data_IF_466335177251
#
_entry.id   IF_466335177251
#
_cell.length_a   1.000
_cell.length_b   1.000
_cell.length_c   1.000
_cell.angle_alpha   90.00
_cell.angle_beta   90.00
_cell.angle_gamma   90.00
#
_symmetry.space_group_name_H-M   'P 1'
#
loop_
_entity.id
_entity.type
_entity.pdbx_description
1 polymer ?
#
# COMPACT_ATOMS: atom_id res chain seq x y z
N UNK A 1 -21.23 5.82 -6.02
CA UNK A 1 -20.04 5.08 -4.94
C UNK A 1 -20.85 5.09 -3.79
N UNK A 2 -20.80 3.30 -3.32
CA UNK A 2 -21.78 3.13 -2.50
C UNK A 2 -21.68 2.20 -1.47
N UNK A 3 -20.11 2.55 -1.64
CA UNK A 3 -19.57 1.57 -0.24
C UNK A 3 -18.02 2.11 0.51
N UNK A 4 -17.81 3.38 0.13
CA UNK A 4 -16.57 3.89 0.40
C UNK A 4 -16.36 4.38 1.59
N UNK A 5 -17.34 4.78 2.63
CA UNK A 5 -17.55 5.18 3.84
C UNK A 5 -17.10 3.57 4.76
N UNK A 6 -17.45 2.67 4.29
CA UNK A 6 -17.08 1.42 5.08
C UNK A 6 -16.10 1.44 4.70
N UNK A 7 -15.42 1.28 3.84
CA UNK A 7 -14.11 0.96 2.64
C UNK A 7 -13.01 1.00 4.13
N UNK A 8 -13.14 2.22 4.56
CA UNK A 8 -12.14 2.94 5.19
C UNK A 8 -11.68 2.42 6.52
N UNK A 9 -12.80 2.09 6.82
CA UNK A 9 -12.60 1.41 8.60
C UNK A 9 -12.26 -0.26 8.70
N UNK A 10 -12.69 -1.00 7.84
CA UNK A 10 -12.09 -2.69 7.62
C UNK A 10 -11.29 -2.89 6.54
N UNK A 11 -10.35 -1.82 5.83
CA UNK A 11 -9.65 -2.56 4.90
C UNK A 11 -8.70 -2.42 5.73
N UNK A 12 -7.98 -1.64 6.09
CA UNK A 12 -6.72 -2.14 7.54
C UNK A 12 -6.89 -3.60 8.20
N UNK A 13 -7.70 -3.72 8.74
CA UNK A 13 -8.22 -4.89 9.88
C UNK A 13 -8.12 -6.14 9.26
N UNK A 14 -9.06 -6.20 8.24
CA UNK A 14 -8.89 -7.01 7.12
C UNK A 14 -7.72 -7.41 6.68
N UNK A 15 -6.53 -6.23 5.82
CA UNK A 15 -5.23 -6.35 5.38
C UNK A 15 -4.46 -7.22 6.72
N UNK A 16 -4.30 -6.75 8.25
CA UNK A 16 -3.73 -6.92 8.77
C UNK A 16 -4.20 -8.58 9.15
N UNK A 17 -5.57 -8.85 9.39
CA UNK A 17 -5.97 -9.81 9.81
C UNK A 17 -5.44 -11.29 8.71
N UNK A 18 -5.81 -10.62 7.30
CA UNK A 18 -5.37 -11.52 6.29
C UNK A 18 -3.49 -12.14 6.10
N UNK A 19 -2.34 -10.84 6.67
CA UNK A 19 -1.32 -10.75 6.97
C UNK A 19 -0.40 -11.72 7.83
N UNK A 20 -1.57 -11.35 9.08
CA UNK A 20 -1.26 -12.49 9.93
C UNK A 20 -1.58 -14.06 9.51
N UNK A 21 -2.79 -13.96 9.22
CA UNK A 21 -2.90 -15.27 8.96
C UNK A 21 -1.84 -16.50 7.96
N UNK A 22 -1.71 -15.69 6.40
CA UNK A 22 -1.05 -16.07 5.57
C UNK A 22 0.15 -16.05 6.42
N UNK A 23 0.28 -15.43 7.27
CA UNK A 23 2.06 -15.70 8.01
C UNK A 23 2.23 -16.98 8.92
N UNK A 24 1.08 -17.11 9.83
CA UNK A 24 0.81 -18.43 10.37
C UNK A 24 0.54 -19.68 9.43
N UNK A 25 0.23 -19.37 8.40
CA UNK A 25 -0.04 -20.40 7.51
C UNK A 25 1.10 -20.91 6.94
N UNK A 26 1.80 -19.67 6.32
CA UNK A 26 3.21 -20.15 5.97
C UNK A 26 4.45 -20.66 6.92
N UNK A 27 4.12 -20.25 8.12
CA UNK A 27 4.90 -21.48 9.61
C UNK A 27 4.56 -22.65 9.62
N UNK A 28 3.47 -22.71 9.82
CA UNK A 28 2.37 -23.96 10.14
C UNK A 28 2.71 -25.28 9.09
N UNK A 29 2.96 -24.74 7.59
CA UNK A 29 2.75 -25.19 6.74
C UNK A 29 3.94 -24.18 5.45
N UNK A 30 5.42 -24.58 5.59
CA UNK A 30 6.21 -24.30 4.72
C UNK A 30 6.02 -24.80 3.58
N UNK A 31 6.87 -23.67 2.50
CA UNK A 31 6.63 -24.16 1.19
C UNK A 31 7.62 -25.50 1.09
N UNK A 32 7.19 -26.87 0.66
CA UNK A 32 8.17 -27.96 0.20
C UNK A 32 8.03 -27.42 -1.00
N UNK A 33 9.48 -26.82 -1.32
CA UNK A 33 9.94 -27.19 -3.02
C UNK A 33 10.13 -28.50 -3.19
N UNK A 34 9.65 -29.33 -4.37
CA UNK A 34 9.56 -30.28 -4.71
C UNK A 34 10.81 -30.37 -5.92
N UNK A 35 11.69 -30.41 -5.91
CA UNK A 35 12.65 -31.02 -6.41
C UNK A 35 12.58 -32.51 -7.12
N UNK A 36 12.19 -32.10 -8.34
CA UNK A 36 12.30 -34.07 -8.89
C UNK A 36 13.24 -33.86 -9.81
N UNK A 37 14.34 -34.60 -9.69
CA UNK A 37 15.47 -35.25 -10.01
C UNK A 37 15.18 -36.22 -11.23
N UNK A 38 15.13 -35.67 -12.37
CA UNK A 38 14.90 -37.28 -13.54
C UNK A 38 15.88 -37.04 -14.29
N UNK A 39 16.74 -37.51 -14.35
CA UNK A 39 18.12 -37.41 -15.53
C UNK A 39 17.92 -38.84 -16.27
N UNK A 40 17.41 -38.08 -17.54
CA UNK A 40 17.63 -38.50 -18.72
C UNK A 40 18.33 -38.09 -19.43
N UNK A 41 20.00 -38.83 -19.45
CA UNK A 41 21.25 -38.34 -20.57
C UNK A 41 20.95 -39.35 -21.43
N UNK A 42 20.82 -38.88 -23.18
CA UNK A 42 20.72 -39.85 -24.00
C UNK A 42 22.08 -39.30 -24.78
N UNK A 43 22.47 -40.54 -24.91
CA UNK A 43 24.10 -40.78 -25.97
C UNK A 43 23.88 -39.82 -27.04
N UNK A 44 23.67 -38.94 -27.80
CA UNK A 44 23.87 -38.66 -29.63
C UNK A 44 25.44 -38.47 -30.07
N UNK A 45 25.52 -39.93 -30.13
CA UNK A 45 27.05 -40.18 -30.98
C UNK A 45 28.79 -39.39 -30.04
N UNK A 46 29.28 -40.25 -30.66
CA UNK A 46 30.63 -40.07 -29.75
C UNK A 46 31.40 -39.18 -29.77
N UNK A 47 31.21 -38.01 -30.12
CA UNK A 47 31.90 -36.86 -30.17
C UNK A 47 31.99 -35.57 -29.97
N UNK A 48 30.41 -34.92 -29.22
CA UNK A 48 29.52 -33.90 -28.96
C UNK A 48 29.11 -33.68 -27.88
N UNK A 49 29.42 -32.56 -26.62
CA UNK A 49 28.68 -31.98 -25.71
C UNK A 49 27.26 -33.12 -25.59
N UNK A 50 27.21 -33.64 -23.57
CA UNK A 50 25.93 -34.26 -23.45
C UNK A 50 25.07 -33.16 -23.53
N UNK A 51 23.68 -33.24 -23.04
CA UNK A 51 22.83 -32.59 -22.62
C UNK A 51 22.00 -32.95 -21.86
N UNK A 52 22.10 -33.18 -20.82
CA UNK A 52 21.33 -33.84 -20.16
C UNK A 52 20.37 -32.49 -18.89
N UNK A 53 18.91 -33.37 -19.45
CA UNK A 53 17.96 -31.94 -18.84
C UNK A 53 18.02 -33.35 -17.09
N UNK A 54 18.16 -32.60 -16.21
CA UNK A 54 18.19 -32.89 -14.92
C UNK A 54 17.77 -32.84 -13.96
N UNK A 55 16.50 -32.49 -14.64
CA UNK A 55 14.72 -31.94 -13.52
C UNK A 55 13.98 -31.24 -13.75
N UNK A 56 13.01 -31.71 -13.33
CA UNK A 56 11.62 -30.17 -13.32
C UNK A 56 11.74 -29.75 -12.21
N UNK A 57 11.74 -28.16 -11.98
CA UNK A 57 11.77 -27.66 -10.73
C UNK A 57 10.39 -26.83 -10.76
N UNK A 58 9.76 -27.33 -10.14
CA UNK A 58 8.06 -27.10 -10.03
C UNK A 58 8.45 -26.45 -8.89
N UNK A 59 7.97 -24.95 -9.28
CA UNK A 59 7.91 -23.38 -8.48
C UNK A 59 6.91 -23.61 -8.00
N UNK A 60 6.25 -23.74 -6.90
CA UNK A 60 4.43 -23.79 -6.43
C UNK A 60 3.95 -24.51 -6.29
N UNK A 61 2.48 -23.99 -5.67
CA UNK A 61 1.52 -25.03 -5.78
C UNK A 61 0.17 -24.46 -5.60
N UNK A 62 -0.32 -25.02 -6.87
CA UNK A 62 -1.63 -24.30 -7.24
C UNK A 62 -2.79 -24.52 -5.94
N UNK A 63 -2.95 -25.44 -5.46
CA UNK A 63 -3.74 -25.74 -4.03
C UNK A 63 -3.43 -24.76 -2.98
N UNK A 64 -2.22 -24.60 -2.51
CA UNK A 64 -1.62 -23.51 -1.60
C UNK A 64 -2.10 -21.68 -2.16
N UNK A 65 -1.86 -21.75 -2.98
CA UNK A 65 -2.05 -20.29 -4.20
C UNK A 65 -3.95 -20.08 -3.81
N UNK A 66 -4.28 -21.70 -4.45
CA UNK A 66 -5.75 -21.53 -3.90
C UNK A 66 -6.81 -20.70 -2.73
N UNK A 67 -6.02 -21.61 -1.75
CA UNK A 67 -5.77 -21.77 -0.53
C UNK A 67 -5.65 -20.18 0.57
N UNK A 68 -4.78 -19.55 0.02
CA UNK A 68 -4.06 -17.91 0.25
C UNK A 68 -5.81 -17.05 -0.35
N UNK A 69 -5.97 -17.25 -1.41
CA UNK A 69 -6.97 -16.59 -2.02
C UNK A 69 -8.20 -16.89 -1.22
N UNK A 70 -9.16 -17.76 -1.05
CA UNK A 70 -9.96 -18.40 -0.08
C UNK A 70 -9.67 -18.26 1.50
N UNK A 71 -8.62 -17.75 2.06
CA UNK A 71 -8.57 -17.19 3.18
C UNK A 71 -8.88 -15.80 2.94
N UNK A 72 -8.08 -15.01 2.29
CA UNK A 72 -7.95 -13.59 1.83
C UNK A 72 -9.27 -13.38 1.82
N UNK A 73 -10.30 -13.86 0.89
CA UNK A 73 -11.97 -13.63 0.84
C UNK A 73 -12.28 -13.68 2.09
N UNK A 74 -12.53 -15.02 3.32
CA UNK A 74 -12.62 -15.20 4.28
C UNK A 74 -12.47 -13.98 5.21
N UNK A 75 -11.43 -13.55 5.01
CA UNK A 75 -11.04 -12.33 6.06
C UNK A 75 -11.55 -11.00 5.86
N UNK A 76 -11.74 -10.96 4.38
CA UNK A 76 -12.14 -9.67 3.85
C UNK A 76 -13.41 -9.83 4.31
N UNK A 77 -14.34 -10.66 3.71
CA UNK A 77 -16.16 -10.28 3.61
C UNK A 77 -16.16 -10.80 5.26
N UNK A 78 -15.23 -11.58 6.61
CA UNK A 78 -15.85 -11.79 7.98
C UNK A 78 -15.57 -10.61 8.43
N UNK A 79 -14.19 -9.83 7.90
CA UNK A 79 -14.39 -8.19 8.69
C UNK A 79 -15.34 -7.09 8.15
N UNK A 80 -16.01 -7.24 6.65
CA UNK A 80 -16.63 -6.32 6.34
C UNK A 80 -18.19 -6.98 7.01
N UNK A 81 -18.59 -7.94 7.26
CA UNK A 81 -19.60 -8.64 8.02
C UNK A 81 -19.53 -7.77 9.23
N UNK A 82 -18.49 -8.14 10.35
CA UNK A 82 -18.34 -7.70 11.69
C UNK A 82 -18.74 -6.00 11.50
N UNK A 83 -17.87 -4.89 10.77
CA UNK A 83 -17.94 -3.78 11.08
C UNK A 83 -19.23 -3.03 10.72
N UNK A 84 -20.17 -4.03 9.70
CA UNK A 84 -21.58 -3.96 8.91
C UNK A 84 -22.47 -4.13 10.73
N UNK A 85 -22.34 -4.95 11.39
CA UNK A 85 -23.39 -5.59 12.27
C UNK A 85 -23.00 -4.80 13.45
N UNK A 86 -21.77 -4.24 13.65
CA UNK A 86 -20.84 -3.44 15.20
C UNK A 86 -21.30 -2.75 15.22
N UNK A 87 -20.74 -2.21 14.20
CA UNK A 87 -20.85 -0.22 13.72
C UNK A 87 -21.69 0.27 12.55
N UNK A 88 -22.49 0.10 12.45
CA UNK A 88 -23.61 0.05 11.61
C UNK A 88 -23.73 1.92 11.90
N UNK A 89 -23.93 2.44 12.33
CA UNK A 89 -23.87 3.80 13.36
C UNK A 89 -23.27 5.02 13.22
N UNK A 90 -22.22 4.66 12.62
CA UNK A 90 -20.75 6.06 12.77
C UNK A 90 -20.70 6.54 11.18
N UNK A 91 -21.29 8.05 11.27
CA UNK A 91 -21.22 8.56 9.77
C UNK A 91 -19.96 8.56 9.34
N UNK A 92 -20.44 9.19 8.15
CA UNK A 92 -19.01 9.52 7.25
C UNK A 92 -18.24 9.95 7.59
N UNK A 93 -16.88 9.68 7.32
CA UNK A 93 -15.74 10.76 7.70
C UNK A 93 -15.48 12.02 6.42
N UNK A 94 -15.34 12.89 6.87
CA UNK A 94 -14.94 13.93 6.55
C UNK A 94 -13.85 13.34 5.29
N UNK A 95 -14.10 13.87 3.69
CA UNK A 95 -12.85 13.42 3.24
C UNK A 95 -12.05 14.55 2.78
N UNK A 96 -10.85 14.25 2.94
CA UNK A 96 -9.64 15.51 2.03
C UNK A 96 -9.99 15.19 0.55
N UNK A 97 -10.31 16.37 -0.21
CA UNK A 97 -10.56 15.84 -1.69
C UNK A 97 -9.32 16.89 -2.16
N UNK A 98 -8.07 16.57 -2.16
CA UNK A 98 -6.75 17.30 -2.77
C UNK A 98 -6.23 16.07 -4.17
N UNK A 99 -6.29 16.90 -4.98
CA UNK A 99 -5.13 16.09 -5.92
C UNK A 99 -3.91 15.79 -5.99
N UNK A 100 -3.31 16.15 -5.28
CA UNK A 100 -1.90 15.55 -4.66
C UNK A 100 -2.18 14.36 -4.02
N UNK A 101 -3.37 14.26 -3.23
CA UNK A 101 -4.07 13.14 -2.43
C UNK A 101 -4.20 11.77 -3.48
N UNK A 102 -3.92 10.54 -3.22
CA UNK A 102 -4.20 9.74 -3.95
C UNK A 102 -5.34 8.65 -3.41
N UNK A 103 -6.17 7.86 -4.49
CA UNK A 103 -7.57 7.41 -3.65
C UNK A 103 -7.42 6.72 -2.71
N UNK A 104 -6.58 6.15 -2.07
CA UNK A 104 -6.16 5.28 -0.77
C UNK A 104 -6.14 6.16 -0.25
N UNK A 105 -5.48 7.02 -0.24
CA UNK A 105 -4.81 7.85 0.93
C UNK A 105 -6.14 9.00 1.15
N UNK A 106 -6.86 9.13 0.49
CA UNK A 106 -7.94 10.38 0.70
C UNK A 106 -8.93 9.64 1.48
N UNK A 107 -9.17 7.98 1.59
CA UNK A 107 -9.80 7.42 2.41
C UNK A 107 -9.35 6.86 3.93
N UNK A 108 -7.81 6.78 3.53
CA UNK A 108 -7.38 5.90 4.78
C UNK A 108 -6.66 6.61 5.83
N UNK A 109 -6.01 8.36 5.34
CA UNK A 109 -5.62 9.01 5.94
C UNK A 109 -6.14 9.45 6.75
N UNK A 110 -6.03 9.92 8.39
CA UNK A 110 -6.69 10.56 9.32
C UNK A 110 -5.89 12.24 9.18
N UNK A 111 -6.82 13.27 8.35
CA UNK A 111 -5.85 14.28 7.95
C UNK A 111 -6.98 15.14 9.24
N UNK A 112 -7.87 14.98 9.88
CA UNK A 112 -8.63 15.79 10.64
C UNK A 112 -8.03 16.84 11.40
N UNK A 113 -6.79 15.86 12.03
CA UNK A 113 -5.99 16.70 13.11
C UNK A 113 -5.27 17.31 12.52
N UNK A 114 -4.77 17.51 11.19
CA UNK A 114 -3.87 17.93 10.30
C UNK A 114 -4.29 19.22 9.22
N UNK A 115 -5.29 19.57 9.82
CA UNK A 115 -6.09 21.02 9.30
C UNK A 115 -5.75 22.24 9.79
N UNK A 116 -5.25 23.29 9.16
CA UNK A 116 -4.95 24.67 9.99
C UNK A 116 -4.73 25.78 8.99
N UNK A 117 -6.32 26.31 9.44
CA UNK A 117 -6.89 27.51 8.45
C UNK A 117 -7.20 27.40 7.28
N UNK A 118 -8.41 25.79 6.74
CA UNK A 118 -8.33 25.35 5.41
C UNK A 118 -7.44 24.88 4.80
N UNK A 119 -6.00 24.58 5.24
CA UNK A 119 -5.24 23.71 4.08
C UNK A 119 -5.10 22.50 5.04
N UNK A 120 -4.66 21.78 4.34
CA UNK A 120 -4.91 20.17 4.66
C UNK A 120 -3.02 19.95 4.50
N UNK A 121 -2.84 19.27 5.93
CA UNK A 121 -1.03 19.19 5.83
C UNK A 121 -0.51 17.77 5.63
N UNK A 122 0.05 17.22 5.03
CA UNK A 122 0.90 16.12 5.44
C UNK A 122 2.15 15.76 5.88
N UNK A 123 2.35 14.65 6.57
CA UNK A 123 4.18 14.55 7.25
C UNK A 123 4.70 14.10 5.96
N UNK A 124 5.63 13.76 5.92
CA UNK A 124 6.91 13.61 5.26
C UNK A 124 6.73 11.97 5.30
N UNK A 125 6.40 11.07 5.81
CA UNK A 125 6.69 9.68 5.70
C UNK A 125 5.30 9.48 5.04
N UNK A 126 3.63 10.15 5.55
CA UNK A 126 2.83 9.86 4.94
C UNK A 126 2.97 10.64 3.11
N UNK A 127 3.38 11.65 2.84
CA UNK A 127 3.51 12.24 2.17
C UNK A 127 4.64 10.84 0.89
N UNK A 128 5.44 10.14 1.42
CA UNK A 128 6.23 9.60 0.64
C UNK A 128 5.26 8.26 0.22
N UNK A 129 4.66 7.88 1.36
CA UNK A 129 3.13 6.63 1.18
C UNK A 129 2.49 7.13 0.29
N UNK A 130 2.03 8.07 0.22
CA UNK A 130 1.33 8.83 -1.07
C UNK A 130 1.81 8.71 -2.17
N UNK A 131 2.97 8.42 -2.25
CA UNK A 131 3.69 8.70 -3.36
C UNK A 131 4.26 10.16 -3.83
N UNK A 132 4.52 10.94 -2.92
CA UNK A 132 4.80 12.09 -3.24
C UNK A 132 6.76 12.40 -2.44
N UNK A 133 7.37 12.69 -2.74
CA UNK A 133 8.84 12.80 -2.70
C UNK A 133 8.68 14.75 -2.50
N UNK A 134 8.91 14.99 -1.38
CA UNK A 134 9.23 16.08 -0.44
C UNK A 134 11.04 16.31 -0.40
N UNK A 135 11.12 17.40 -1.18
CA UNK A 135 12.65 18.12 -0.84
C UNK A 135 12.55 19.54 -0.63
N UNK A 136 12.73 20.12 0.80
CA UNK A 136 12.87 21.48 0.72
C UNK A 136 14.41 22.34 0.38
N UNK A 137 14.11 22.90 0.13
CA UNK A 137 15.34 24.05 -0.51
C UNK A 137 15.26 24.48 0.53
N UNK A 138 16.75 25.42 0.98
CA UNK A 138 17.25 26.35 1.60
C UNK A 138 16.58 27.51 2.11
N UNK A 139 15.59 28.05 1.07
CA UNK A 139 15.31 29.46 0.71
C UNK A 139 13.66 28.88 1.29
N UNK A 140 13.38 27.63 1.46
CA UNK A 140 12.22 27.20 2.28
C UNK A 140 10.89 26.65 0.98
N UNK A 141 11.49 26.44 -0.17
CA UNK A 141 11.06 25.94 -1.10
C UNK A 141 10.20 24.84 -1.20
N UNK A 142 9.27 24.54 -1.17
CA UNK A 142 9.45 22.31 -1.38
C UNK A 142 9.46 21.93 -2.48
N UNK A 143 10.29 21.68 -2.81
CA UNK A 143 10.16 20.92 -4.32
C UNK A 143 9.36 18.82 -4.10
N UNK A 144 8.08 18.81 -5.11
CA UNK A 144 7.67 17.94 -4.85
C UNK A 144 7.30 17.03 -5.74
N UNK A 145 8.40 15.98 -5.66
CA UNK A 145 8.16 14.94 -7.12
C UNK A 145 7.40 13.61 -6.96
N UNK A 146 5.81 13.82 -7.43
CA UNK A 146 4.92 13.17 -7.28
C UNK A 146 5.56 11.56 -8.41
N UNK A 147 5.75 10.64 -7.50
CA UNK A 147 6.03 9.39 -8.61
C UNK A 147 4.59 9.07 -9.37
N UNK A 148 3.59 9.08 -9.05
CA UNK A 148 2.44 8.77 -9.46
C UNK A 148 2.21 9.19 -11.24
N UNK A 149 2.33 10.48 -11.20
CA UNK A 149 1.98 11.23 -12.39
C UNK A 149 3.83 11.28 -13.03
N UNK A 150 4.64 11.11 -12.33
CA UNK A 150 6.01 11.55 -13.21
C UNK A 150 6.00 12.99 -12.80
N UNK A 151 5.67 13.78 -12.37
CA UNK A 151 5.67 15.10 -12.39
C UNK A 151 6.33 16.12 -10.88
N UNK A 152 7.19 17.18 -11.37
CA UNK A 152 8.03 17.86 -10.36
C UNK A 152 6.90 19.07 -9.86
N UNK A 153 6.09 19.56 -9.14
CA UNK A 153 6.03 20.39 -8.53
C UNK A 153 6.77 21.47 -7.85
N UNK A 154 6.34 22.66 -7.88
CA UNK A 154 7.39 23.28 -6.95
C UNK A 154 6.44 24.35 -6.41
N UNK A 155 6.21 24.10 -4.90
CA UNK A 155 5.18 24.88 -3.76
C UNK A 155 6.13 25.62 -3.28
N UNK A 156 5.43 27.70 -3.14
CA UNK A 156 6.87 28.71 -2.52
C UNK A 156 5.92 28.71 -1.53
N UNK A 157 6.94 29.25 -0.30
CA UNK A 157 5.96 29.92 0.84
C UNK A 157 5.51 30.49 0.60
N UNK A 158 5.32 31.56 -0.10
CA UNK A 158 3.94 32.23 -0.58
C UNK A 158 2.48 32.26 -0.68
N UNK A 159 2.36 30.78 -1.40
CA UNK A 159 1.08 29.92 -1.80
C UNK A 159 0.59 29.63 -0.27
N UNK A 160 1.34 29.79 0.87
CA UNK A 160 0.63 29.88 2.42
C UNK A 160 -0.41 31.19 3.02
N UNK A 161 -1.07 31.02 2.26
CA UNK A 161 -2.52 31.92 2.65
C UNK A 161 -3.37 31.92 4.06
N UNK A 162 -2.16 31.40 4.77
CA UNK A 162 -2.74 31.45 6.47
C UNK A 162 -1.47 32.16 7.53
N UNK A 163 -2.55 33.30 7.26
CA UNK A 163 -1.46 34.48 8.54
C UNK A 163 -1.37 34.36 9.76
N UNK A 164 -1.10 32.95 10.17
CA UNK A 164 -0.68 32.88 11.34
C UNK A 164 0.57 31.85 11.93
N UNK A 165 1.01 31.73 13.06
CA UNK A 165 2.33 30.99 13.49
C UNK A 165 2.48 29.68 13.78
N UNK A 166 2.58 28.67 12.37
CA UNK A 166 2.63 27.62 12.75
C UNK A 166 3.22 27.07 13.34
N UNK A 167 2.09 25.48 14.16
CA UNK A 167 2.86 24.82 14.93
C UNK A 167 4.05 23.98 14.67
N UNK A 168 4.80 24.04 15.80
CA UNK A 168 6.60 23.52 15.07
C UNK A 168 6.12 21.40 14.09
N UNK A 169 4.65 20.98 14.87
CA UNK A 169 4.67 19.49 14.17
C UNK A 169 4.41 20.17 12.53
N UNK A 170 3.05 21.34 12.30
CA UNK A 170 3.26 21.22 10.87
C UNK A 170 4.76 22.00 10.01
N UNK A 171 5.62 22.45 10.51
CA UNK A 171 6.72 23.11 9.62
C UNK A 171 8.03 22.12 8.81
N UNK A 172 7.65 20.79 9.01
CA UNK A 172 8.30 19.61 8.41
C UNK A 172 7.11 19.49 7.11
N UNK A 173 6.13 19.61 7.32
CA UNK A 173 4.71 19.18 6.66
C UNK A 173 4.67 19.93 5.48
N UNK A 174 3.64 18.77 4.22
CA UNK A 174 3.60 19.06 2.83
C UNK A 174 2.30 20.00 2.97
N UNK A 175 2.12 20.85 2.77
CA UNK A 175 0.66 21.71 2.37
C UNK A 175 0.30 20.93 1.41
N UNK A 176 -1.09 20.61 1.52
CA UNK A 176 -1.80 20.08 0.19
C UNK A 176 -2.48 21.54 -0.29
N UNK A 177 -1.98 21.99 -1.44
CA UNK A 177 -2.62 23.46 -1.45
C UNK A 177 -2.95 22.77 -2.88
N UNK A 178 -4.52 23.31 -3.29
CA UNK A 178 -5.06 22.86 -4.52
C UNK A 178 -4.95 23.95 -5.62
#
# INVERSE_FOLDING_TARGET
VVTTDTTSRYAWKSSTSVWLAAGVWSLVSPVQHVVRIDRQCIVHQMDFSLTCQSGVLEIGSVHRFAGLLVLAMVCCVGCFVLDRVCFAQRGAAKRATSLLLHAVAQDQFDLRHWNHHGVYYLDRASAVLNGLLTFRTPSGTFVVMDVKAWQVLIIRPQDHHGGGPLPLAFSAALPLVD
#
